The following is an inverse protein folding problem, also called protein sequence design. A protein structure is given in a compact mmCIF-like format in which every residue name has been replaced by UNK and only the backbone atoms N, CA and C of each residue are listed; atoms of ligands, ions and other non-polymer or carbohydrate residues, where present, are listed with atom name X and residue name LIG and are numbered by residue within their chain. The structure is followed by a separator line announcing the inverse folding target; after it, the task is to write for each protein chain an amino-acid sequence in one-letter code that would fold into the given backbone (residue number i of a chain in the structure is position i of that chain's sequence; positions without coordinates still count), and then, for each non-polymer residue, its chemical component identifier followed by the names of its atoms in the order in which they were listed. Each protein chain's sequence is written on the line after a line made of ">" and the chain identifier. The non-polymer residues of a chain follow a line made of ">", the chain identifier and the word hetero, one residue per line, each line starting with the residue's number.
data_IF_665222815030
#
_entry.id   IF_665222815030
#
_cell.length_a   1.000
_cell.length_b   1.000
_cell.length_c   1.000
_cell.angle_alpha   90.00
_cell.angle_beta   90.00
_cell.angle_gamma   90.00
#
_symmetry.space_group_name_H-M   'P 1'
#
loop_
_entity.id
_entity.type
_entity.pdbx_description
1 polymer ?
#
# COMPACT_ATOMS: atom_id res chain seq x y z
N UNK A 1 3.09 -7.25 9.65
CA UNK A 1 4.07 -6.84 8.98
C UNK A 1 4.69 -7.66 8.10
N UNK A 2 4.58 -7.47 6.40
CA UNK A 2 4.64 -7.98 5.53
C UNK A 2 5.70 -7.79 4.77
N UNK A 3 7.14 -8.30 4.64
CA UNK A 3 8.09 -8.12 3.84
C UNK A 3 8.24 -8.73 2.20
N UNK A 4 8.26 -7.59 1.49
CA UNK A 4 8.31 -8.47 0.04
C UNK A 4 9.51 -8.39 -0.74
N UNK A 5 10.19 -9.17 -1.23
CA UNK A 5 11.49 -9.00 -2.13
C UNK A 5 10.57 -8.12 -3.35
N UNK A 6 12.03 -6.95 -3.45
CA UNK A 6 11.41 -6.14 -4.27
C UNK A 6 12.26 -6.63 -5.53
N UNK A 7 11.33 -7.05 -6.59
CA UNK A 7 11.38 -8.45 -7.28
C UNK A 7 11.84 -7.61 -9.06
N UNK A 8 11.43 -6.17 -8.94
CA UNK A 8 11.77 -5.41 -9.80
C UNK A 8 12.47 -3.95 -9.24
N UNK A 9 13.76 -3.13 -10.41
CA UNK A 9 13.87 -1.83 -9.29
C UNK A 9 12.81 -0.93 -9.43
N UNK A 10 11.68 -1.28 -8.83
CA UNK A 10 10.61 0.00 -8.66
C UNK A 10 11.34 0.73 -7.54
N UNK A 11 11.34 2.07 -8.05
CA UNK A 11 11.96 3.12 -7.37
C UNK A 11 10.59 3.65 -6.63
N UNK A 12 10.80 4.46 -5.43
CA UNK A 12 9.74 4.59 -4.21
C UNK A 12 8.90 5.18 -5.34
N UNK A 13 9.03 6.57 -5.97
CA UNK A 13 8.13 6.97 -6.56
C UNK A 13 7.46 6.57 -8.22
N UNK A 14 7.62 5.28 -8.87
CA UNK A 14 7.15 4.41 -10.04
C UNK A 14 6.12 3.63 -8.76
N UNK A 15 6.74 3.52 -7.75
CA UNK A 15 5.90 2.34 -6.66
C UNK A 15 4.67 3.40 -6.35
N UNK A 16 4.53 4.78 -6.06
CA UNK A 16 3.92 5.62 -5.56
C UNK A 16 2.74 5.79 -6.77
N UNK A 17 3.61 6.35 -7.87
CA UNK A 17 2.60 6.27 -9.08
C UNK A 17 1.34 5.38 -9.29
N UNK A 18 2.29 4.29 -9.49
CA UNK A 18 1.07 3.04 -9.34
C UNK A 18 0.32 2.94 -8.02
N UNK A 19 0.38 2.72 -7.19
CA UNK A 19 -0.50 2.81 -5.99
C UNK A 19 -1.51 3.51 -6.19
N UNK A 20 -0.86 5.25 -6.12
CA UNK A 20 -1.69 6.10 -6.21
C UNK A 20 -2.89 6.25 -7.50
N UNK A 21 -2.43 5.55 -8.19
CA UNK A 21 -3.43 5.12 -9.92
C UNK A 21 -4.08 3.78 -9.74
N UNK A 22 -3.23 2.70 -10.00
CA UNK A 22 -3.50 1.51 -10.34
C UNK A 22 -4.13 0.87 -9.01
N UNK A 23 -3.36 0.88 -8.45
CA UNK A 23 -3.87 0.53 -6.43
C UNK A 23 -5.32 1.36 -6.03
N UNK A 24 -5.03 2.46 -6.51
CA UNK A 24 -6.82 3.08 -5.73
C UNK A 24 -7.64 2.95 -6.68
N UNK A 25 -7.40 2.52 -8.05
CA UNK A 25 -8.43 1.53 -9.10
C UNK A 25 -8.67 0.31 -8.47
N UNK A 26 -7.69 -0.64 -8.58
CA UNK A 26 -8.20 -1.78 -7.99
C UNK A 26 -8.75 -2.11 -6.35
N UNK A 27 -8.51 -1.04 -5.66
CA UNK A 27 -9.36 -1.28 -4.16
C UNK A 27 -10.49 -0.83 -4.30
N UNK A 28 -10.82 0.41 -5.36
CA UNK A 28 -12.09 1.02 -6.09
C UNK A 28 -12.93 -0.14 -6.28
N UNK A 29 -12.64 -1.12 -7.52
CA UNK A 29 -13.26 -1.97 -8.16
C UNK A 29 -13.82 -3.42 -7.31
N UNK A 30 -12.17 -3.36 -6.78
CA UNK A 30 -12.52 -4.65 -5.92
C UNK A 30 -13.88 -4.78 -4.14
N UNK A 31 -12.94 -3.35 -3.66
CA UNK A 31 -13.89 -3.30 -2.10
C UNK A 31 -14.77 -2.25 -1.99
N UNK A 32 -14.77 -1.40 -3.54
CA UNK A 32 -15.93 -0.40 -3.69
C UNK A 32 -15.54 1.10 -2.31
N UNK A 33 -14.02 1.13 -2.32
CA UNK A 33 -14.16 2.11 -1.01
C UNK A 33 -12.79 2.87 -1.27
N UNK A 34 -12.95 4.07 -1.04
CA UNK A 34 -11.83 5.30 -1.62
C UNK A 34 -10.80 5.32 -0.56
N UNK A 35 -9.66 5.35 -1.29
CA UNK A 35 -8.75 5.43 -0.97
C UNK A 35 -7.82 6.77 -1.18
N UNK A 36 -7.33 7.07 -0.23
CA UNK A 36 -6.17 8.41 -0.27
C UNK A 36 -4.77 7.60 0.05
N UNK A 37 -4.05 8.26 -0.84
CA UNK A 37 -2.51 7.67 -1.16
C UNK A 37 -1.80 8.52 -1.01
N UNK A 38 -0.52 9.22 0.02
CA UNK A 38 -0.07 9.84 0.54
C UNK A 38 1.46 9.88 0.77
N UNK A 39 2.13 10.51 0.11
CA UNK A 39 3.69 10.52 0.48
C UNK A 39 4.15 10.71 1.77
N UNK A 40 4.65 9.77 2.63
CA UNK A 40 5.35 10.41 3.81
C UNK A 40 7.17 10.66 3.68
N UNK A 41 7.38 12.22 3.56
CA UNK A 41 8.18 12.71 4.07
C UNK A 41 9.79 12.36 3.64
N UNK A 42 9.41 11.59 3.22
CA UNK A 42 11.30 10.76 2.32
C UNK A 42 10.74 10.08 1.09
N UNK A 43 11.23 9.94 -0.28
CA UNK A 43 10.76 9.25 -1.45
C UNK A 43 10.79 8.01 -1.35
N UNK A 44 10.69 7.46 -0.23
CA UNK A 44 11.23 5.67 0.50
C UNK A 44 9.72 5.26 1.21
N UNK A 45 8.79 6.51 1.41
CA UNK A 45 7.53 5.75 2.40
C UNK A 45 5.97 6.70 2.37
N UNK A 46 5.35 5.36 1.59
CA UNK A 46 4.25 5.85 0.97
C UNK A 46 3.36 5.53 2.32
N UNK A 47 2.13 5.97 2.57
CA UNK A 47 1.37 5.81 3.51
C UNK A 47 -0.35 5.78 2.46
N UNK A 48 -0.88 5.00 3.06
CA UNK A 48 -2.47 4.27 2.40
C UNK A 48 -2.88 4.84 3.47
N UNK A 49 -3.98 5.70 3.45
CA UNK A 49 -4.95 6.60 4.01
C UNK A 49 -6.71 6.08 3.19
N UNK A 50 -7.31 5.81 5.06
CA UNK A 50 -8.23 5.23 4.85
C UNK A 50 -8.88 6.00 5.64
N UNK A 51 -9.23 7.28 5.44
CA UNK A 51 -10.47 8.54 6.44
C UNK A 51 -11.46 7.59 6.87
N UNK A 52 -12.07 6.88 5.33
CA UNK A 52 -13.19 6.31 6.42
C UNK A 52 -13.22 5.56 7.00
N UNK A 53 -12.23 4.67 7.78
CA UNK A 53 -12.08 3.52 8.24
C UNK A 53 -11.10 3.97 9.56
N UNK A 54 -10.32 4.83 9.99
CA UNK A 54 -9.05 5.41 10.41
C UNK A 54 -8.54 6.43 10.01
N UNK A 55 -8.27 7.38 11.55
CA UNK A 55 -7.94 8.62 11.70
C UNK A 55 -6.46 8.45 11.08
N UNK A 56 -5.67 8.40 10.08
CA UNK A 56 -4.48 7.91 9.73
C UNK A 56 -4.06 7.27 9.42
N UNK A 57 -2.37 6.55 8.67
CA UNK A 57 -2.33 5.24 7.55
C UNK A 57 -3.15 4.76 8.16
N UNK A 58 -4.06 3.07 7.04
CA UNK A 58 -4.09 2.28 7.53
C UNK A 58 -3.05 1.47 6.71
N UNK A 59 -2.25 1.84 6.03
CA UNK A 59 -1.00 1.13 5.56
C UNK A 59 0.15 1.67 5.32
N UNK A 60 0.95 1.52 5.59
CA UNK A 60 2.45 2.06 5.26
C UNK A 60 3.21 1.27 5.04
N UNK A 61 3.94 1.56 3.66
CA UNK A 61 4.91 1.09 2.68
C UNK A 61 6.42 1.82 2.71
N UNK A 62 7.42 1.32 2.81
CA UNK A 62 8.61 1.48 2.74
C UNK A 62 9.29 1.09 1.83
N UNK A 63 9.74 1.31 1.11
CA UNK A 63 10.59 1.05 -0.32
C UNK A 63 12.40 0.94 0.16
N UNK A 64 12.48 -0.43 -0.04
CA UNK A 64 14.18 -0.04 0.02
C UNK A 64 14.32 -0.22 -1.33
N UNK A 65 15.74 -0.50 -1.37
CA UNK A 65 16.72 -0.98 -3.06
C UNK A 65 16.31 -2.59 -3.18
N UNK A 66 16.34 -3.28 -2.06
CA UNK A 66 15.62 -4.58 -2.17
C UNK A 66 14.53 -5.22 -1.44
N UNK A 67 14.14 -4.33 -0.98
CA UNK A 67 12.96 -5.34 -0.42
C UNK A 67 11.57 -4.03 -0.27
N UNK A 68 10.44 -4.13 -0.04
CA UNK A 68 9.23 -3.29 0.41
C UNK A 68 8.80 -4.15 1.53
N UNK A 69 8.43 -3.16 2.87
CA UNK A 69 7.92 -3.64 3.97
C UNK A 69 7.13 -2.51 3.87
N UNK A 70 5.81 -3.76 4.50
CA UNK A 70 4.53 -3.10 4.25
C UNK A 70 3.61 -3.23 6.16
N UNK A 71 3.66 -2.12 6.59
CA UNK A 71 3.21 -2.02 7.68
C UNK A 71 1.63 -1.80 8.33
N UNK A 72 0.92 -2.71 8.91
CA UNK A 72 -0.70 -3.00 8.94
C UNK A 72 -1.05 -1.55 10.40
N UNK A 73 -1.34 -0.46 10.39
CA UNK A 73 -1.43 0.35 11.49
C UNK A 73 -2.75 0.33 12.25
N UNK A 74 -3.70 -0.57 10.89
CA UNK A 74 -5.18 -0.57 11.28
C UNK A 74 -5.75 -1.90 11.47
N UNK A 75 -4.84 -2.69 11.88
CA UNK A 75 -4.81 -4.32 12.65
C UNK A 75 -5.60 -4.21 14.12
N UNK A 76 -5.78 -3.28 14.68
CA UNK A 76 -7.06 -2.84 15.98
C UNK A 76 -8.24 -1.89 15.23
N UNK A 77 -8.43 -1.63 13.80
CA UNK A 77 -9.65 -0.99 13.60
C UNK A 77 -10.77 -2.48 13.38
N UNK A 78 -12.10 -2.01 13.29
CA UNK A 78 -13.05 -2.76 13.21
C UNK A 78 -13.20 -3.21 11.43
N UNK A 79 -12.17 -2.61 10.79
CA UNK A 79 -11.87 -2.71 9.19
C UNK A 79 -11.42 -4.09 8.85
N UNK A 80 -11.11 -5.05 7.82
CA UNK A 80 -10.35 -6.18 7.86
C UNK A 80 -9.34 -5.09 6.76
N UNK A 81 -8.45 -5.03 7.68
CA UNK A 81 -7.26 -4.28 7.32
C UNK A 81 -6.27 -5.63 6.87
N UNK A 82 -6.53 -6.61 7.14
CA UNK A 82 -5.66 -8.08 6.99
C UNK A 82 -6.49 -8.20 5.23
N UNK A 83 -7.28 -7.89 4.89
CA UNK A 83 -7.76 -7.90 3.62
C UNK A 83 -7.17 -7.20 2.84
N UNK A 84 -7.34 -5.79 3.11
CA UNK A 84 -5.93 -4.64 2.46
C UNK A 84 -4.49 -5.07 2.21
N UNK A 85 -4.22 -5.45 3.03
CA UNK A 85 -2.58 -5.74 3.16
C UNK A 85 -2.89 -7.13 2.13
N UNK A 86 -3.64 -8.10 2.27
CA UNK A 86 -3.44 -9.61 1.02
C UNK A 86 -3.92 -8.69 -0.42
N UNK A 87 -4.91 -7.36 -0.38
CA UNK A 87 -4.96 -6.84 -1.66
C UNK A 87 -3.91 -6.39 -2.25
N UNK A 88 -2.90 -5.68 -1.21
CA UNK A 88 -1.56 -5.12 -1.28
C UNK A 88 -0.51 -5.80 -1.69
N UNK A 89 -0.81 -6.94 -1.40
CA UNK A 89 0.45 -7.63 -1.49
C UNK A 89 -0.02 -8.59 -3.06
N UNK A 90 -1.25 -8.87 -3.44
CA UNK A 90 -1.39 -9.52 -4.50
C UNK A 90 -1.30 -8.45 -5.46
N UNK A 91 -1.66 -7.04 -5.23
CA UNK A 91 -0.97 -6.57 -6.54
C UNK A 91 0.53 -6.35 -6.65
N UNK A 92 1.39 -6.03 -5.48
CA UNK A 92 2.67 -6.31 -5.87
C UNK A 92 3.15 -7.49 -6.35
N UNK A 93 2.46 -8.35 -6.10
CA UNK A 93 3.33 -10.06 -6.49
C UNK A 93 2.66 -9.57 -7.96
N UNK A 94 1.60 -9.45 -8.64
CA UNK A 94 1.12 -8.95 -9.69
C UNK A 94 1.90 -8.12 -10.79
N UNK A 95 2.67 -7.01 -9.77
CA UNK A 95 3.55 -6.37 -10.46
C UNK A 95 4.83 -6.18 -10.71
N UNK A 96 5.32 -7.78 -9.87
CA UNK A 96 6.84 -8.40 -9.56
C UNK A 96 6.57 -9.29 -11.50
N UNK A 97 5.47 -9.88 -11.74
CA UNK A 97 5.53 -11.22 -12.88
C UNK A 97 5.95 -10.52 -13.92
#
# INVERSE_FOLDING_TARGET
>A
MATINNVKPLSAEKLFDLLKTEFADYINEKLGSNLAIEYAHVYDVINVLFPEVIEGPALTITVSDNELTVTNHAADSDYNTGLLEDQLIGFLELQAS
#
